data_IF_136694287126
#
_entry.id   IF_136694287126
#
_cell.length_a   1.000
_cell.length_b   1.000
_cell.length_c   1.000
_cell.angle_alpha   90.00
_cell.angle_beta   90.00
_cell.angle_gamma   90.00
#
_symmetry.space_group_name_H-M   'P 1'
#
loop_
_entity.id
_entity.type
_entity.pdbx_description
1 polymer ?
#
# COMPACT_ATOMS: atom_id res chain seq x y z
N UNK A 1 -1.58 0.23 -21.13
CA UNK A 1 -2.78 0.14 -20.33
C UNK A 1 -2.47 -0.68 -19.16
N UNK A 2 -2.77 0.04 -18.07
CA UNK A 2 -2.71 -0.67 -16.80
C UNK A 2 -3.31 -2.11 -16.66
N UNK A 3 -2.49 -3.34 -16.31
CA UNK A 3 -3.15 -4.59 -16.30
C UNK A 3 -4.21 -4.63 -14.89
N UNK A 4 -4.93 -5.48 -15.44
CA UNK A 4 -6.44 -5.98 -14.74
C UNK A 4 -6.06 -6.05 -13.48
N UNK A 5 -6.10 -5.97 -12.10
CA UNK A 5 -5.22 -6.23 -10.94
C UNK A 5 -6.54 -6.60 -10.35
N UNK A 6 -7.05 -7.89 -9.54
CA UNK A 6 -7.74 -8.45 -9.00
C UNK A 6 -8.33 -7.61 -7.45
N UNK A 7 -8.98 -6.81 -7.48
CA UNK A 7 -9.76 -6.10 -6.05
C UNK A 7 -10.28 -7.57 -5.07
N UNK A 8 -9.86 -6.83 -3.61
CA UNK A 8 -10.29 -7.87 -2.64
C UNK A 8 -10.16 -6.95 -1.83
N UNK A 9 -10.76 -7.43 -0.92
CA UNK A 9 -10.61 -6.50 0.55
C UNK A 9 -9.44 -6.63 1.65
N UNK A 10 -10.06 -5.20 2.25
CA UNK A 10 -8.25 -5.30 3.33
C UNK A 10 -8.84 -6.52 4.69
N UNK A 11 -9.11 -6.69 4.53
CA UNK A 11 -9.54 -7.79 5.37
C UNK A 11 -8.90 -9.31 4.95
N UNK A 12 -9.31 -9.29 3.84
CA UNK A 12 -7.99 -10.62 3.11
C UNK A 12 -6.43 -10.39 3.30
N UNK A 13 -6.25 -9.14 3.67
CA UNK A 13 -4.89 -9.08 3.67
C UNK A 13 -3.61 -9.96 4.80
N UNK A 14 -3.94 -10.25 5.79
CA UNK A 14 -3.00 -11.52 6.25
C UNK A 14 -3.21 -12.72 5.49
N UNK A 15 -4.13 -12.91 4.94
CA UNK A 15 -4.10 -14.32 4.69
C UNK A 15 -3.25 -14.22 2.94
N UNK A 16 -3.32 -13.08 2.58
CA UNK A 16 -2.80 -12.48 0.66
C UNK A 16 -1.17 -12.69 1.11
N UNK A 17 -0.90 -11.98 2.04
CA UNK A 17 0.43 -11.60 2.17
C UNK A 17 1.27 -13.22 2.33
N UNK A 18 0.38 -14.02 3.03
CA UNK A 18 1.35 -15.41 2.88
C UNK A 18 1.46 -16.23 1.41
N UNK A 19 1.16 -15.32 0.13
CA UNK A 19 1.84 -15.72 -0.79
C UNK A 19 2.46 -15.11 -0.95
N UNK A 20 3.66 -15.55 -1.96
CA UNK A 20 4.62 -15.01 -2.90
C UNK A 20 3.61 -14.28 -4.45
N UNK A 21 4.55 -13.94 -4.78
CA UNK A 21 3.72 -13.93 -5.96
C UNK A 21 3.78 -14.72 -7.18
N UNK A 22 4.20 -15.74 -7.44
CA UNK A 22 3.84 -16.79 -8.10
C UNK A 22 2.70 -17.69 -6.97
N UNK A 23 1.94 -17.14 -6.03
CA UNK A 23 0.78 -17.51 -5.54
C UNK A 23 1.18 -18.83 -4.70
N UNK A 24 2.70 -19.19 -4.13
CA UNK A 24 3.77 -20.02 -3.55
C UNK A 24 3.10 -19.68 -2.34
N UNK A 25 2.79 -20.53 -0.89
CA UNK A 25 2.75 -19.84 0.63
C UNK A 25 4.09 -19.61 0.56
N UNK A 26 4.57 -18.76 1.24
CA UNK A 26 5.55 -18.54 2.56
C UNK A 26 5.67 -19.23 3.20
N UNK A 27 7.05 -19.62 3.31
CA UNK A 27 7.30 -20.85 4.57
C UNK A 27 7.66 -19.63 5.47
N UNK A 28 7.51 -19.93 7.20
CA UNK A 28 7.75 -19.28 8.25
C UNK A 28 6.87 -17.74 8.66
N UNK A 29 5.88 -17.65 7.79
CA UNK A 29 5.23 -16.78 7.82
C UNK A 29 3.81 -16.57 7.62
N UNK A 30 3.23 -16.85 9.05
CA UNK A 30 1.33 -17.21 8.94
C UNK A 30 0.48 -15.98 8.63
N UNK A 31 0.92 -14.94 8.41
CA UNK A 31 0.16 -13.89 8.14
C UNK A 31 0.03 -12.48 9.42
N UNK A 32 0.88 -12.86 10.09
CA UNK A 32 1.04 -11.91 11.48
C UNK A 32 1.57 -10.28 10.79
N UNK A 33 0.99 -9.74 10.30
CA UNK A 33 1.15 -8.09 10.09
C UNK A 33 1.47 -7.32 11.01
N UNK A 34 0.94 -7.41 12.32
CA UNK A 34 0.84 -6.78 13.43
C UNK A 34 2.59 -7.23 13.88
N UNK A 35 3.00 -8.12 13.85
CA UNK A 35 4.60 -8.42 13.98
C UNK A 35 5.70 -8.20 13.56
N UNK A 36 4.97 -7.59 12.22
CA UNK A 36 5.75 -6.77 11.24
C UNK A 36 6.55 -5.43 11.53
N UNK A 37 7.65 -4.83 11.10
CA UNK A 37 7.90 -3.34 11.34
C UNK A 37 7.32 -2.90 10.77
N UNK A 38 6.42 -1.61 11.34
CA UNK A 38 5.42 -0.48 10.28
C UNK A 38 6.44 0.32 9.55
N UNK A 39 6.04 0.62 8.45
CA UNK A 39 7.09 2.13 7.69
C UNK A 39 5.97 3.07 7.38
N UNK A 40 6.16 4.16 7.26
CA UNK A 40 5.71 5.06 6.30
C UNK A 40 6.42 5.65 5.56
N UNK A 41 5.26 6.10 4.31
CA UNK A 41 5.67 6.91 2.84
C UNK A 41 5.10 7.72 2.60
N UNK A 42 5.52 9.14 2.46
CA UNK A 42 5.10 10.28 1.92
C UNK A 42 5.26 10.22 0.68
N UNK A 43 3.89 10.05 -0.44
CA UNK A 43 4.03 10.60 -1.61
C UNK A 43 3.03 11.32 -1.57
N UNK A 44 3.32 12.07 -3.22
CA UNK A 44 2.32 13.32 -4.03
C UNK A 44 1.90 12.71 -4.97
N UNK A 45 0.28 13.09 -5.08
CA UNK A 45 0.18 12.86 -6.25
C UNK A 45 -0.65 14.35 -6.90
N UNK A 46 0.08 14.79 -7.83
CA UNK A 46 0.12 15.76 -8.73
C UNK A 46 -0.55 15.45 -10.02
N UNK A 47 -1.43 16.71 -10.14
CA UNK A 47 -2.35 16.58 -11.46
C UNK A 47 -2.36 18.18 -11.84
N UNK A 48 -2.33 18.69 -13.20
CA UNK A 48 -2.13 19.75 -13.98
C UNK A 48 -3.47 20.09 -14.64
N UNK A 49 -4.30 21.24 -14.02
CA UNK A 49 -5.20 21.55 -14.19
C UNK A 49 -6.00 21.76 -15.01
N UNK A 50 -5.53 22.35 -15.90
CA UNK A 50 -5.66 22.81 -17.51
C UNK A 50 -4.42 22.11 -18.06
N UNK A 51 -4.20 20.93 -18.63
CA UNK A 51 -3.27 20.03 -19.22
C UNK A 51 -2.55 20.43 -20.76
N UNK A 52 -3.54 21.31 -21.41
CA UNK A 52 -3.21 22.43 -22.21
C UNK A 52 -2.92 23.51 -22.54
N UNK A 53 -2.87 23.98 -21.59
CA UNK A 53 -2.26 25.50 -21.02
C UNK A 53 -0.86 25.62 -20.48
N UNK A 54 -0.12 26.77 -21.29
CA UNK A 54 1.18 26.60 -20.63
C UNK A 54 1.24 27.33 -18.88
N UNK A 55 0.20 28.37 -19.17
CA UNK A 55 -0.07 28.69 -17.66
C UNK A 55 -0.22 27.89 -16.76
N UNK A 56 -0.97 26.70 -16.69
CA UNK A 56 -1.75 25.64 -15.90
C UNK A 56 -1.42 25.65 -14.33
N UNK A 57 -1.99 25.44 -13.52
CA UNK A 57 -1.31 25.12 -11.99
C UNK A 57 -0.84 23.49 -11.57
N UNK A 58 0.29 23.40 -11.40
CA UNK A 58 -0.14 22.09 -10.81
C UNK A 58 -0.26 21.81 -9.34
N UNK A 59 -0.94 20.90 -9.28
CA UNK A 59 -1.50 21.25 -7.98
C UNK A 59 -1.60 19.55 -7.51
N UNK A 60 -0.69 19.45 -5.95
CA UNK A 60 -0.39 18.27 -5.77
C UNK A 60 -0.70 17.77 -4.18
N UNK A 61 -1.47 16.49 -4.04
CA UNK A 61 -2.26 16.17 -2.29
C UNK A 61 -1.29 15.40 -1.75
N UNK A 62 -0.98 15.20 -1.14
CA UNK A 62 -0.06 14.56 -0.08
C UNK A 62 -0.91 12.97 0.25
N UNK A 63 -0.26 12.03 -0.29
CA UNK A 63 -0.86 10.70 0.10
C UNK A 63 0.49 9.78 1.22
N UNK A 64 -0.05 9.42 2.12
CA UNK A 64 0.29 8.60 3.11
C UNK A 64 0.44 7.02 3.05
N UNK A 65 1.34 6.71 2.22
CA UNK A 65 1.63 5.23 2.58
C UNK A 65 1.69 4.51 3.95
N UNK A 66 1.32 3.48 4.35
CA UNK A 66 1.90 2.53 5.03
C UNK A 66 2.38 1.21 5.28
N UNK A 67 3.23 0.45 5.59
CA UNK A 67 4.02 -0.63 4.90
C UNK A 67 4.36 -1.79 5.77
N UNK A 68 3.83 -2.89 6.13
CA UNK A 68 4.97 -4.07 6.47
C UNK A 68 5.84 -4.53 6.38
N UNK A 69 7.08 -4.57 6.92
CA UNK A 69 8.18 -5.13 6.54
C UNK A 69 8.05 -6.54 7.32
N UNK A 70 8.19 -7.46 6.97
CA UNK A 70 7.91 -8.76 7.47
C UNK A 70 9.47 -9.95 6.83
N UNK A 71 9.50 -10.79 7.72
CA UNK A 71 10.40 -12.21 7.47
C UNK A 71 9.43 -12.99 6.78
N UNK A 72 9.92 -13.55 6.02
CA UNK A 72 9.96 -15.21 5.60
C UNK A 72 11.18 -15.65 5.50
N UNK A 73 11.57 -17.51 5.30
CA UNK A 73 12.30 -18.22 4.95
C UNK A 73 13.55 -17.47 3.87
N UNK A 74 13.23 -16.49 3.23
CA UNK A 74 14.09 -16.50 1.81
C UNK A 74 14.28 -14.71 2.07
N UNK A 75 13.79 -14.26 3.29
CA UNK A 75 14.47 -12.72 3.97
C UNK A 75 13.32 -11.90 4.04
N UNK A 76 13.44 -11.10 3.71
CA UNK A 76 12.68 -9.65 4.04
C UNK A 76 11.39 -9.29 2.79
N UNK A 77 10.24 -9.36 2.77
CA UNK A 77 9.26 -8.42 2.28
C UNK A 77 8.25 -7.20 2.47
N UNK A 78 8.15 -6.91 1.52
CA UNK A 78 7.14 -5.41 2.73
C UNK A 78 5.54 -5.95 1.61
N UNK A 79 4.71 -5.11 2.27
CA UNK A 79 3.25 -5.11 2.17
C UNK A 79 2.85 -4.36 2.55
N UNK A 80 1.96 -3.20 1.53
CA UNK A 80 1.56 -2.10 1.46
C UNK A 80 0.10 -2.72 2.28
N UNK A 81 0.13 -1.61 3.68
CA UNK A 81 -1.22 -2.15 4.32
C UNK A 81 -1.93 -0.52 4.96
N UNK A 82 -1.59 0.37 3.72
CA UNK A 82 -2.38 1.52 3.96
C UNK A 82 -4.27 1.40 4.25
N UNK A 83 -4.57 1.00 3.58
CA UNK A 83 -6.55 0.61 3.81
C UNK A 83 -6.39 -0.67 5.21
N UNK A 84 -5.84 -1.61 6.02
CA UNK A 84 -5.56 -2.32 6.63
C UNK A 84 -5.49 -1.61 7.79
N UNK A 85 -4.40 -0.68 8.02
CA UNK A 85 -3.89 0.29 9.04
C UNK A 85 -5.17 1.26 9.61
N UNK A 86 -6.19 1.05 8.96
CA UNK A 86 -7.37 2.18 8.89
C UNK A 86 -7.14 3.26 9.51
N UNK A 87 -6.46 3.85 9.59
CA UNK A 87 -5.72 5.28 10.36
C UNK A 87 -6.14 6.62 9.02
N UNK A 88 -7.24 6.23 8.10
CA UNK A 88 -6.84 7.28 6.90
C UNK A 88 -8.24 8.15 7.09
N UNK A 89 -9.41 7.49 7.61
CA UNK A 89 -10.42 8.32 7.88
C UNK A 89 -10.90 8.89 8.72
N UNK A 90 -9.59 9.12 9.65
CA UNK A 90 -10.09 10.25 10.39
C UNK A 90 -9.00 11.53 10.84
N UNK A 91 -8.16 11.47 9.82
CA UNK A 91 -7.15 12.69 9.56
C UNK A 91 -7.77 13.65 8.56
N UNK A 92 -8.68 13.20 7.78
CA UNK A 92 -8.92 14.10 6.49
C UNK A 92 -10.24 15.11 6.51
N UNK A 93 -11.07 14.15 7.71
CA UNK A 93 -12.01 15.12 8.52
C UNK A 93 -12.11 16.09 9.66
N UNK A 94 -10.66 16.59 9.69
CA UNK A 94 -9.99 17.39 10.96
C UNK A 94 -9.41 18.51 10.88
#
# INVERSE_FOLDING_TARGET
MAPFVESWPASELSYRSQLTTNEKRRKDFEGDLKGCELFEMLQYRCEVEEPVTRASVTKCWPIQRLFRRCHDRKGTFTVETTAWEGKYDEKLNK
#
